data_IF_174653093958
#
_entry.id   IF_174653093958
#
_cell.length_a   1.000
_cell.length_b   1.000
_cell.length_c   1.000
_cell.angle_alpha   90.00
_cell.angle_beta   90.00
_cell.angle_gamma   90.00
#
_symmetry.space_group_name_H-M   'P 1'
#
loop_
_entity.id
_entity.type
_entity.pdbx_description
1 polymer ?
#
# COMPACT_ATOMS: atom_id res chain seq x y z
N UNK A 1 -39.88 41.93 -14.62
CA UNK A 1 -39.06 42.17 -13.74
C UNK A 1 -37.52 41.57 -14.93
N UNK A 2 -36.51 42.56 -14.82
CA UNK A 2 -35.92 42.16 -15.66
C UNK A 2 -34.88 41.63 -14.97
N UNK A 3 -34.61 40.45 -14.79
CA UNK A 3 -33.56 39.79 -13.87
C UNK A 3 -32.29 40.00 -14.25
N UNK A 4 -31.25 40.81 -13.59
CA UNK A 4 -29.96 41.49 -14.05
C UNK A 4 -29.05 39.88 -14.69
N UNK A 5 -28.56 39.96 -15.49
CA UNK A 5 -27.74 38.67 -15.43
C UNK A 5 -26.27 39.22 -15.11
N UNK A 6 -25.83 38.15 -15.20
CA UNK A 6 -24.64 38.10 -14.64
C UNK A 6 -22.99 38.37 -15.80
N UNK A 7 -22.45 39.55 -15.16
CA UNK A 7 -21.59 40.07 -15.85
C UNK A 7 -20.28 38.98 -16.55
N UNK A 8 -19.97 39.91 -17.94
CA UNK A 8 -18.49 38.79 -18.25
C UNK A 8 -17.59 38.77 -17.34
N UNK A 9 -17.22 40.03 -16.29
CA UNK A 9 -16.31 40.28 -15.49
C UNK A 9 -16.89 39.07 -14.11
N UNK A 10 -17.89 39.01 -14.16
CA UNK A 10 -18.16 38.17 -12.88
C UNK A 10 -18.23 36.27 -13.27
N UNK A 11 -18.56 35.96 -14.53
CA UNK A 11 -18.03 34.53 -14.59
C UNK A 11 -16.76 34.34 -14.72
N UNK A 12 -15.51 35.67 -15.33
CA UNK A 12 -14.47 35.19 -15.42
C UNK A 12 -13.44 35.04 -14.29
N UNK A 13 -14.28 35.72 -12.77
CA UNK A 13 -13.82 35.96 -11.95
C UNK A 13 -14.44 34.51 -10.93
N UNK A 14 -15.53 34.38 -11.31
CA UNK A 14 -15.92 32.90 -10.72
C UNK A 14 -14.93 31.61 -11.40
N UNK A 15 -14.70 31.82 -12.70
CA UNK A 15 -14.30 30.70 -13.44
C UNK A 15 -12.86 30.49 -12.68
N UNK A 16 -11.55 31.65 -12.50
CA UNK A 16 -11.17 32.26 -12.18
C UNK A 16 -10.55 31.19 -11.14
N UNK A 17 -11.61 32.18 -10.12
CA UNK A 17 -11.74 31.00 -8.61
C UNK A 17 -11.84 29.54 -8.79
N UNK A 18 -12.24 29.08 -9.15
CA UNK A 18 -12.82 27.92 -9.49
C UNK A 18 -11.67 26.43 -10.59
N UNK A 19 -10.75 27.72 -11.42
CA UNK A 19 -9.58 27.03 -11.38
C UNK A 19 -8.66 27.02 -10.42
N UNK A 20 -8.18 28.24 -9.71
CA UNK A 20 -6.95 28.32 -8.54
C UNK A 20 -7.84 26.78 -7.28
N UNK A 21 -9.32 26.60 -7.31
CA UNK A 21 -9.41 25.77 -6.21
C UNK A 21 -9.66 24.16 -6.92
N UNK A 22 -9.47 23.88 -8.03
CA UNK A 22 -9.09 22.71 -8.60
C UNK A 22 -8.05 22.43 -8.88
N UNK A 23 -6.86 23.73 -8.85
CA UNK A 23 -5.61 23.52 -9.31
C UNK A 23 -4.87 22.97 -7.66
N UNK A 24 -5.38 23.66 -7.08
CA UNK A 24 -5.00 23.09 -5.39
C UNK A 24 -5.28 21.73 -5.15
N UNK A 25 -6.80 21.32 -5.77
CA UNK A 25 -7.06 20.22 -5.17
C UNK A 25 -6.59 18.71 -5.70
N UNK A 26 -5.57 18.96 -6.91
CA UNK A 26 -5.26 17.76 -7.70
C UNK A 26 -4.12 17.33 -6.85
N UNK A 27 -2.44 18.07 -6.52
CA UNK A 27 -2.01 17.01 -5.48
C UNK A 27 -2.22 16.59 -4.29
N UNK A 28 -3.46 17.25 -3.90
CA UNK A 28 -3.75 16.65 -2.25
C UNK A 28 -4.73 15.14 -2.36
N UNK A 29 -5.64 14.88 -4.07
CA UNK A 29 -6.19 14.08 -4.11
C UNK A 29 -4.99 12.83 -4.51
N UNK A 30 -3.75 13.11 -5.27
CA UNK A 30 -3.14 12.28 -5.73
C UNK A 30 -2.52 11.70 -4.31
N UNK A 31 -2.42 12.24 -3.80
CA UNK A 31 -1.68 11.59 -2.27
C UNK A 31 -2.59 10.82 -1.09
N UNK A 32 -3.64 11.00 -1.84
CA UNK A 32 -4.98 10.28 -1.01
C UNK A 32 -4.98 8.91 -1.76
N UNK A 33 -5.05 9.01 -3.04
CA UNK A 33 -5.27 8.01 -3.84
C UNK A 33 -4.16 6.81 -3.45
N UNK A 34 -2.87 7.48 -3.51
CA UNK A 34 -1.44 6.04 -3.19
C UNK A 34 -1.92 5.75 -1.89
N UNK A 35 -2.44 6.42 -0.78
CA UNK A 35 -2.10 6.01 0.78
C UNK A 35 -3.33 4.92 0.66
N UNK A 36 -4.39 5.22 0.04
CA UNK A 36 -5.53 4.37 -0.14
C UNK A 36 -5.36 3.03 -0.79
N UNK A 37 -4.38 2.85 -2.04
CA UNK A 37 -3.90 2.15 -2.61
C UNK A 37 -3.26 1.17 -1.83
N UNK A 38 -2.18 1.44 -1.03
CA UNK A 38 -1.47 0.70 0.23
C UNK A 38 -2.40 0.04 1.25
N UNK A 39 -3.00 0.73 1.64
CA UNK A 39 -4.09 0.19 2.61
C UNK A 39 -4.98 -1.28 1.51
N UNK A 40 -5.50 -0.95 0.68
CA UNK A 40 -6.39 -1.90 -0.30
C UNK A 40 -5.33 -3.22 -0.36
N UNK A 41 -3.79 -2.73 -0.98
CA UNK A 41 -2.84 -4.22 -0.93
C UNK A 41 -2.66 -5.00 0.25
N UNK A 42 -2.79 -4.05 1.59
CA UNK A 42 -2.99 -4.77 2.56
C UNK A 42 -3.59 -5.82 2.35
N UNK A 43 -5.05 -5.45 2.80
CA UNK A 43 -6.33 -6.24 2.90
C UNK A 43 -6.08 -7.37 1.88
N UNK A 44 -6.20 -6.96 0.40
CA UNK A 44 -5.35 -7.63 -0.81
C UNK A 44 -4.58 -9.07 -0.45
N UNK A 45 -3.20 -8.59 -0.07
CA UNK A 45 -2.42 -9.36 0.26
C UNK A 45 -2.90 -10.57 1.36
N UNK A 46 -3.31 -10.22 2.57
CA UNK A 46 -4.00 -10.55 3.50
C UNK A 46 -4.97 -11.73 3.64
N UNK A 47 -6.24 -11.20 2.80
CA UNK A 47 -6.87 -11.87 2.31
C UNK A 47 -6.48 -12.88 1.23
N UNK A 48 -5.43 -13.45 0.42
CA UNK A 48 -4.80 -14.09 -0.66
C UNK A 48 -4.11 -14.72 0.40
N UNK A 49 -3.51 -15.09 1.71
CA UNK A 49 -2.90 -15.33 1.91
C UNK A 49 -3.75 -16.54 3.18
N UNK A 50 -4.80 -16.00 3.69
CA UNK A 50 -6.19 -16.60 4.42
C UNK A 50 -7.00 -17.38 3.26
N UNK A 51 -6.68 -16.87 2.34
CA UNK A 51 -7.90 -17.95 1.05
C UNK A 51 -6.90 -19.54 0.83
N UNK A 52 -5.41 -18.76 0.49
CA UNK A 52 -4.41 -20.04 0.19
C UNK A 52 -4.43 -21.30 1.34
N UNK A 53 -4.18 -20.18 2.35
CA UNK A 53 -4.47 -21.19 3.61
C UNK A 53 -5.37 -22.37 4.07
N UNK A 54 -6.52 -21.43 3.96
CA UNK A 54 -8.06 -22.26 3.65
C UNK A 54 -7.85 -23.02 3.05
N UNK A 55 -7.58 -22.82 1.71
CA UNK A 55 -7.59 -24.16 0.56
C UNK A 55 -6.53 -25.54 0.87
N UNK A 56 -5.27 -24.87 1.61
CA UNK A 56 -4.44 -26.00 2.07
C UNK A 56 -5.41 -26.98 3.49
N UNK A 57 -5.83 -25.95 4.34
CA UNK A 57 -6.31 -27.02 5.35
C UNK A 57 -7.09 -27.66 5.22
N UNK A 58 -8.03 -27.10 4.17
CA UNK A 58 -9.18 -28.38 3.50
C UNK A 58 -8.61 -29.34 2.73
N UNK A 59 -7.31 -29.58 2.30
CA UNK A 59 -6.44 -30.46 1.32
C UNK A 59 -7.34 -30.46 -0.12
N UNK A 60 -7.81 -28.62 -0.10
CA UNK A 60 -8.34 -28.99 -1.82
C UNK A 60 -7.47 -28.97 -2.69
N UNK A 61 -8.36 -29.87 -4.34
CA UNK A 61 -7.36 -30.82 -4.66
C UNK A 61 -5.83 -31.13 -4.58
N UNK A 62 -6.26 -32.08 -2.89
CA UNK A 62 -4.93 -32.58 -2.96
C UNK A 62 -3.88 -31.99 -2.79
N UNK A 63 -3.63 -31.23 -2.48
CA UNK A 63 -2.59 -30.23 -2.76
C UNK A 63 -2.24 -29.16 -1.60
N UNK A 64 -0.98 -28.50 -1.49
CA UNK A 64 -1.18 -27.82 -0.70
C UNK A 64 -1.08 -26.09 -1.60
N UNK A 65 -1.21 -25.08 -0.85
CA UNK A 65 -1.88 -23.93 -1.53
C UNK A 65 -0.65 -22.56 -0.96
N UNK A 66 -0.16 -21.54 -2.02
CA UNK A 66 0.56 -20.54 -1.16
C UNK A 66 -0.18 -19.22 -2.07
N UNK A 67 0.40 -17.96 -1.51
CA UNK A 67 0.20 -16.79 -2.25
C UNK A 67 1.74 -15.94 -2.58
N UNK A 68 1.87 -15.53 -3.82
CA UNK A 68 2.88 -14.83 -4.52
C UNK A 68 2.68 -13.80 -4.51
N UNK A 69 3.22 -12.66 -3.43
CA UNK A 69 3.21 -11.54 -3.14
C UNK A 69 3.49 -10.28 -4.30
N UNK A 70 4.24 -10.76 -5.06
CA UNK A 70 4.58 -9.65 -5.90
C UNK A 70 4.10 -9.85 -7.46
N UNK A 71 3.48 -10.62 -7.90
CA UNK A 71 1.88 -11.11 -8.63
C UNK A 71 0.70 -10.87 -8.11
N UNK A 72 0.45 -11.30 -6.99
CA UNK A 72 -0.89 -11.41 -6.57
C UNK A 72 -1.87 -12.36 -6.76
N UNK A 73 -0.45 -13.74 -7.09
CA UNK A 73 -1.46 -14.96 -7.15
C UNK A 73 -1.55 -15.92 -6.09
N UNK A 74 -2.72 -16.09 -6.07
CA UNK A 74 -2.70 -18.06 -5.05
C UNK A 74 -3.21 -18.88 -6.05
N UNK A 75 -1.90 -19.78 -5.50
CA UNK A 75 -1.64 -20.35 -6.21
C UNK A 75 -1.76 -22.12 -5.75
N UNK A 76 -1.98 -23.02 -6.73
CA UNK A 76 -1.54 -24.59 -6.33
C UNK A 76 -0.23 -25.32 -6.29
N UNK A 77 0.52 -25.59 -5.27
CA UNK A 77 2.04 -26.18 -5.16
C UNK A 77 2.58 -25.80 -3.51
N UNK A 78 3.44 -26.50 -3.96
CA UNK A 78 4.47 -26.15 -2.34
C UNK A 78 5.13 -25.06 -2.68
N UNK A 79 5.54 -24.52 -3.92
CA UNK A 79 6.19 -23.65 -4.61
C UNK A 79 5.95 -22.83 -5.64
N UNK A 80 5.76 -21.38 -5.59
CA UNK A 80 4.95 -20.80 -7.00
C UNK A 80 5.84 -21.32 -8.02
N UNK A 81 7.42 -21.20 -8.39
CA UNK A 81 8.05 -21.79 -9.62
C UNK A 81 7.38 -23.00 -10.02
N UNK A 82 7.17 -24.15 -9.16
CA UNK A 82 6.74 -25.10 -9.50
C UNK A 82 4.61 -25.39 -9.85
N UNK A 83 4.58 -24.62 -9.69
CA UNK A 83 2.85 -24.35 -9.29
C UNK A 83 2.00 -25.02 -10.34
N UNK A 84 1.11 -25.09 -10.30
CA UNK A 84 -0.03 -25.38 -11.22
C UNK A 84 -1.03 -23.83 -11.79
N UNK A 85 -0.61 -23.80 -13.26
CA UNK A 85 -1.07 -22.43 -13.72
C UNK A 85 -2.52 -22.85 -14.04
N UNK A 86 -2.97 -23.86 -14.21
CA UNK A 86 -4.46 -23.80 -14.24
C UNK A 86 -5.32 -23.69 -13.42
N UNK A 87 -4.83 -23.45 -11.97
CA UNK A 87 -5.45 -22.98 -10.80
C UNK A 87 -5.06 -21.53 -10.22
N UNK A 88 -4.27 -20.74 -11.17
CA UNK A 88 -4.11 -19.37 -10.85
C UNK A 88 -5.10 -18.46 -10.14
N UNK A 89 -5.16 -18.00 -8.94
CA UNK A 89 -6.25 -16.88 -8.82
C UNK A 89 -5.84 -16.01 -8.73
N UNK A 90 -5.14 -15.15 -9.40
CA UNK A 90 -4.82 -13.87 -9.96
C UNK A 90 -5.40 -12.15 -9.27
N UNK A 91 -4.68 -11.66 -8.38
CA UNK A 91 -5.31 -10.58 -6.85
C UNK A 91 -4.29 -9.49 -7.75
N UNK A 92 -4.07 -8.94 -8.63
CA UNK A 92 -2.36 -8.06 -8.78
C UNK A 92 -2.45 -6.83 -8.11
N UNK A 93 -1.36 -6.39 -7.39
CA UNK A 93 -1.42 -5.26 -6.85
C UNK A 93 -1.07 -3.88 -7.75
N UNK A 94 -1.56 -2.97 -7.37
CA UNK A 94 -1.46 -1.55 -8.07
C UNK A 94 -0.24 -1.27 -8.22
N UNK A 95 0.19 -0.54 -9.35
CA UNK A 95 1.52 -0.26 -10.03
C UNK A 95 2.04 1.01 -8.99
N UNK A 96 1.28 1.49 -8.02
CA UNK A 96 1.41 2.65 -6.89
C UNK A 96 2.51 1.58 -5.88
N UNK A 97 2.17 0.59 -5.92
CA UNK A 97 2.68 -0.70 -4.65
C UNK A 97 3.83 -1.53 -5.35
N UNK A 98 4.73 -1.63 -4.05
CA UNK A 98 5.57 -2.58 -4.44
C UNK A 98 6.07 -3.69 -3.47
N UNK A 99 6.20 -4.88 -3.61
CA UNK A 99 6.67 -5.51 -1.92
C UNK A 99 8.23 -6.06 -2.11
N UNK A 100 8.46 -6.42 -1.14
CA UNK A 100 9.73 -7.06 -0.44
C UNK A 100 9.31 -7.34 0.62
N UNK A 101 10.61 -8.14 1.27
CA UNK A 101 10.71 -9.33 2.69
C UNK A 101 10.41 -10.69 1.75
N UNK A 102 9.55 -11.30 2.65
CA UNK A 102 8.77 -12.58 1.91
C UNK A 102 8.33 -12.34 0.57
N UNK A 103 9.00 -13.13 -0.26
CA UNK A 103 8.24 -13.25 -1.73
C UNK A 103 6.64 -14.44 -1.88
N UNK A 104 6.73 -15.08 -1.11
CA UNK A 104 5.98 -16.36 -1.51
C UNK A 104 5.95 -16.78 -0.14
N UNK A 105 4.29 -17.27 0.16
CA UNK A 105 4.07 -18.39 1.48
C UNK A 105 3.34 -18.99 1.12
N UNK A 106 3.53 -20.66 1.24
CA UNK A 106 2.94 -21.96 1.02
C UNK A 106 2.53 -22.68 2.45
N UNK A 107 1.22 -23.20 2.56
CA UNK A 107 0.65 -23.45 3.80
C UNK A 107 0.83 -25.34 3.83
N UNK A 108 1.22 -25.79 4.91
CA UNK A 108 1.17 -27.02 5.14
C UNK A 108 -0.77 -27.57 5.57
N UNK A 109 -0.29 -28.63 4.33
CA UNK A 109 -1.77 -29.37 4.26
C UNK A 109 -2.53 -29.92 5.74
N UNK A 110 -3.72 -29.83 6.09
CA UNK A 110 -4.51 -30.06 7.16
C UNK A 110 -4.28 -29.24 8.41
N UNK A 111 -2.59 -28.57 8.98
CA UNK A 111 -2.68 -27.82 10.11
C UNK A 111 -2.60 -26.45 9.30
N UNK A 112 -2.17 -26.21 7.83
CA UNK A 112 -2.31 -24.77 7.66
C UNK A 112 -0.69 -24.21 8.28
N UNK A 113 0.05 -24.76 8.76
CA UNK A 113 1.07 -24.06 9.04
C UNK A 113 2.04 -23.24 7.93
N UNK A 114 2.39 -22.24 7.96
CA UNK A 114 3.18 -21.53 6.96
C UNK A 114 4.59 -21.51 6.21
N UNK A 115 5.03 -22.24 5.21
CA UNK A 115 6.43 -22.54 4.92
C UNK A 115 7.56 -21.74 5.37
N UNK A 116 7.36 -20.44 5.29
CA UNK A 116 7.91 -19.52 5.94
C UNK A 116 7.25 -18.22 6.98
N UNK A 117 8.05 -18.23 7.82
CA UNK A 117 7.25 -16.52 9.09
C UNK A 117 8.49 -15.59 8.68
N UNK A 118 8.17 -14.31 9.18
CA UNK A 118 8.83 -13.12 8.95
C UNK A 118 7.76 -12.42 8.68
N UNK A 119 8.28 -11.16 7.73
CA UNK A 119 7.31 -9.70 7.26
C UNK A 119 7.30 -9.82 5.68
N UNK A 120 6.28 -9.68 4.87
CA UNK A 120 6.26 -9.28 3.92
C UNK A 120 5.82 -7.52 3.88
N UNK A 121 6.71 -7.00 3.21
CA UNK A 121 6.76 -5.15 3.36
C UNK A 121 5.98 -4.82 1.97
N UNK A 122 4.98 -3.80 1.87
CA UNK A 122 4.75 -3.56 0.93
C UNK A 122 4.91 -1.72 0.91
N UNK A 123 5.75 -1.44 -0.36
CA UNK A 123 6.23 0.28 0.04
C UNK A 123 4.88 0.86 -1.24
N UNK A 124 4.47 1.68 -0.97
CA UNK A 124 4.08 2.76 -2.08
C UNK A 124 5.38 3.96 -2.94
N UNK A 125 4.54 4.43 -3.65
CA UNK A 125 5.56 5.05 -4.79
C UNK A 125 6.12 6.48 -4.00
N UNK A 126 5.40 7.19 -2.48
CA UNK A 126 5.63 7.88 -1.82
C UNK A 126 6.52 7.29 -0.74
N UNK A 127 6.78 6.21 -1.00
CA UNK A 127 7.97 5.78 0.01
C UNK A 127 6.99 4.84 1.32
N UNK A 128 5.90 5.12 1.41
CA UNK A 128 4.58 4.74 2.58
C UNK A 128 5.26 3.22 2.64
N UNK A 129 5.30 2.43 4.23
CA UNK A 129 5.62 1.30 4.25
C UNK A 129 4.43 0.86 5.34
N UNK A 130 3.71 -0.55 4.73
CA UNK A 130 2.86 -1.21 5.48
C UNK A 130 3.40 -3.26 5.69
N UNK A 131 3.29 -3.49 6.90
CA UNK A 131 4.15 -4.75 7.46
C UNK A 131 3.02 -5.67 7.32
N UNK A 132 2.67 -6.83 6.60
CA UNK A 132 2.27 -7.68 7.18
C UNK A 132 3.20 -8.50 8.14
N UNK A 133 3.15 -9.15 9.00
CA UNK A 133 3.70 -10.32 9.94
C UNK A 133 3.35 -11.54 9.38
N UNK A 134 4.30 -12.41 9.58
CA UNK A 134 3.66 -14.02 9.27
C UNK A 134 4.66 -15.12 10.49
N UNK A 135 3.40 -15.28 11.13
CA UNK A 135 3.88 -16.16 12.67
C UNK A 135 3.60 -17.98 12.18
N UNK A 136 4.36 -18.85 12.95
CA UNK A 136 3.59 -19.70 13.18
C UNK A 136 2.37 -20.27 13.95
N UNK A 137 1.52 -20.58 13.91
CA UNK A 137 0.38 -21.12 15.17
C UNK A 137 -0.65 -20.88 14.23
N UNK A 138 -2.21 -20.53 14.84
CA UNK A 138 -3.10 -19.48 13.85
C UNK A 138 -2.55 -18.32 13.44
N UNK A 139 -1.90 -18.49 12.07
CA UNK A 139 -1.29 -16.64 11.68
C UNK A 139 -1.98 -15.58 11.97
N UNK A 140 -1.33 -14.90 12.82
CA UNK A 140 -1.66 -13.73 13.34
C UNK A 140 -1.31 -13.22 12.00
N UNK A 141 -1.98 -12.78 11.40
CA UNK A 141 -1.58 -11.65 9.99
C UNK A 141 -1.97 -10.62 10.83
N UNK A 142 -0.97 -10.28 11.30
CA UNK A 142 -0.71 -8.57 11.71
C UNK A 142 -0.88 -7.78 10.90
N UNK A 143 -1.88 -7.31 10.12
CA UNK A 143 -1.89 -6.00 9.69
C UNK A 143 -1.38 -4.81 10.44
N UNK A 144 -0.42 -3.92 9.98
CA UNK A 144 -0.16 -3.04 10.96
C UNK A 144 0.65 -3.24 12.08
N UNK A 145 2.28 -3.00 11.91
CA UNK A 145 2.95 -2.62 13.12
C UNK A 145 2.26 -1.02 13.53
N UNK A 146 2.26 -1.02 14.89
CA UNK A 146 2.05 0.61 14.99
C UNK A 146 2.82 1.62 14.65
N UNK A 147 4.07 1.24 14.04
CA UNK A 147 5.13 2.13 13.58
C UNK A 147 4.58 1.86 11.79
N UNK A 148 4.04 1.54 11.31
CA UNK A 148 3.82 1.67 10.34
C UNK A 148 3.50 2.69 9.29
N UNK A 149 2.79 3.38 9.76
CA UNK A 149 1.81 4.93 10.06
C UNK A 149 2.93 5.87 10.08
N UNK A 150 4.67 5.24 9.88
CA UNK A 150 5.78 6.67 9.90
C UNK A 150 6.25 6.32 8.66
N UNK A 151 6.42 7.74 8.16
CA UNK A 151 7.16 8.13 7.11
C UNK A 151 8.74 8.45 7.55
N UNK A 152 9.66 7.82 6.64
CA UNK A 152 10.73 8.46 7.03
C UNK A 152 10.94 9.63 5.88
N UNK A 153 11.71 10.53 6.33
CA UNK A 153 11.82 11.91 5.99
C UNK A 153 13.09 12.83 6.13
N UNK A 154 13.93 13.23 4.48
CA UNK A 154 14.95 14.28 4.83
C UNK A 154 14.29 15.83 5.12
N UNK A 155 14.47 15.69 6.75
CA UNK A 155 13.69 17.35 6.79
C UNK A 155 15.01 18.38 6.95
N UNK A 156 14.40 19.37 6.04
CA UNK A 156 15.16 20.84 6.17
C UNK A 156 14.43 21.79 6.71
N UNK A 157 15.26 22.13 8.04
CA UNK A 157 14.98 23.01 9.18
C UNK A 157 15.51 24.31 8.64
N UNK A 158 15.08 24.96 7.53
CA UNK A 158 15.02 26.40 7.60
C UNK A 158 15.95 26.95 7.77
N UNK A 159 17.56 26.47 7.15
CA UNK A 159 18.56 27.10 7.95
C UNK A 159 19.79 26.55 8.38
N UNK A 160 19.29 24.82 9.07
CA UNK A 160 20.75 24.04 8.89
C UNK A 160 20.90 23.18 8.02
N UNK A 161 21.67 22.12 8.59
CA UNK A 161 21.63 20.83 7.22
C UNK A 161 20.60 19.83 7.64
N UNK A 162 20.42 19.45 6.67
CA UNK A 162 19.09 18.81 6.54
C UNK A 162 19.36 16.68 7.43
N UNK A 163 18.32 16.67 7.96
CA UNK A 163 18.35 15.48 8.88
C UNK A 163 17.48 14.56 8.74
N UNK A 164 17.47 13.55 8.74
CA UNK A 164 16.60 12.01 8.19
C UNK A 164 15.29 11.95 10.17
N UNK A 165 14.17 11.91 9.66
CA UNK A 165 13.24 11.95 10.74
C UNK A 165 11.99 10.73 9.88
N UNK A 166 11.73 10.33 10.93
CA UNK A 166 10.39 9.76 11.34
C UNK A 166 9.32 10.41 11.33
N UNK A 167 8.09 10.93 10.41
CA UNK A 167 7.00 11.30 11.12
C UNK A 167 5.87 10.80 10.64
N UNK A 168 4.64 10.43 11.70
CA UNK A 168 3.39 10.13 10.53
C UNK A 168 3.07 10.76 9.73
N UNK A 169 2.23 9.72 9.00
CA UNK A 169 1.78 9.86 7.37
C UNK A 169 1.18 11.00 7.05
N UNK A 170 0.48 11.33 8.32
CA UNK A 170 -0.33 12.50 8.13
C UNK A 170 -0.48 13.67 8.39
N UNK A 171 1.61 13.91 8.73
CA UNK A 171 2.19 15.19 9.15
C UNK A 171 2.75 15.42 7.22
N UNK A 172 2.92 14.65 6.38
CA UNK A 172 3.74 14.32 5.42
C UNK A 172 3.18 15.80 4.52
N UNK A 173 1.82 16.60 4.40
CA UNK A 173 1.80 17.51 3.58
C UNK A 173 2.31 18.44 4.36
N UNK A 174 2.35 18.59 5.51
CA UNK A 174 2.74 20.06 5.76
C UNK A 174 4.64 20.10 5.76
N UNK A 175 4.89 18.73 6.19
CA UNK A 175 6.55 18.82 5.53
C UNK A 175 7.13 19.24 4.71
N UNK A 176 6.59 18.59 3.23
CA UNK A 176 6.28 18.96 2.08
C UNK A 176 6.67 20.35 1.67
N UNK A 177 5.14 20.84 2.08
CA UNK A 177 4.63 21.95 1.57
C UNK A 177 5.91 23.06 2.40
N UNK A 178 5.97 23.29 3.61
CA UNK A 178 6.13 24.04 4.46
C UNK A 178 8.25 24.22 4.75
N UNK A 179 9.03 22.87 4.97
CA UNK A 179 9.82 22.65 5.19
C UNK A 179 10.60 22.65 4.10
N UNK A 180 10.09 22.22 2.80
CA UNK A 180 10.85 21.77 1.37
C UNK A 180 11.35 19.74 1.64
N UNK A 181 10.80 19.26 2.61
CA UNK A 181 10.98 17.72 3.30
C UNK A 181 11.28 17.07 1.60
N UNK A 182 11.55 15.85 1.95
CA UNK A 182 11.95 15.27 0.74
C UNK A 182 11.77 13.49 1.48
N UNK A 183 11.08 13.08 0.18
CA UNK A 183 10.47 11.16 1.61
C UNK A 183 11.71 10.17 1.05
N UNK A 184 12.19 9.66 2.16
CA UNK A 184 13.58 8.91 2.61
C UNK A 184 14.80 9.48 3.30
N UNK A 185 15.72 9.24 3.47
CA UNK A 185 16.80 9.33 4.40
C UNK A 185 17.47 10.24 3.17
N UNK A 186 18.52 11.35 4.25
CA UNK A 186 18.73 12.63 3.80
C UNK A 186 19.87 12.32 2.82
N UNK A 187 20.74 12.23 2.18
CA UNK A 187 22.11 12.28 1.20
C UNK A 187 23.06 12.41 2.57
#
# INVERSE_FOLDING_TARGET
MRHSAFTIVEILLVLSVIAVFGALSIPSYRYYTIVNDLERSVDQVTQGLHRARFLSELNEQDSAWGYHVATGIIFKGGLYADRDTGFDEVQPLPTTVTSSGLSEVSFAVLTGDPSATGSIVLTAVNGAQRFITIQSGPVLILGEEEDSDFLTICHYSGGGNPHTIKIPESAWPAHQRNHGDTLGACP
#
